data_IF_560787107068
#
_entry.id   IF_560787107068
#
_cell.length_a   1.000
_cell.length_b   1.000
_cell.length_c   1.000
_cell.angle_alpha   90.00
_cell.angle_beta   90.00
_cell.angle_gamma   90.00
#
_symmetry.space_group_name_H-M   'P 1'
#
loop_
_entity.id
_entity.type
_entity.pdbx_description
1 polymer ?
#
# COMPACT_ATOMS: atom_id res chain seq x y z
N UNK A 1 7.92 5.54 9.51
CA UNK A 1 8.92 5.28 10.92
C UNK A 1 10.24 5.18 10.08
N UNK A 2 10.60 4.13 9.81
CA UNK A 2 11.61 3.19 9.28
C UNK A 2 12.53 4.21 8.24
N UNK A 3 11.72 4.58 7.62
CA UNK A 3 12.15 5.68 5.77
C UNK A 3 12.81 7.00 6.81
N UNK A 4 12.32 7.80 7.93
CA UNK A 4 13.29 8.72 8.41
C UNK A 4 14.95 8.11 8.80
N UNK A 5 15.03 7.27 9.52
CA UNK A 5 15.86 6.62 10.36
C UNK A 5 17.12 6.21 8.93
N UNK A 6 16.33 5.73 8.10
CA UNK A 6 17.39 5.50 6.73
C UNK A 6 17.68 6.55 6.04
N UNK A 7 17.36 8.08 6.41
CA UNK A 7 16.99 8.99 5.67
C UNK A 7 16.47 9.19 3.96
N UNK A 8 15.84 8.03 3.87
CA UNK A 8 14.78 7.52 2.70
C UNK A 8 13.71 8.40 2.52
N UNK A 9 14.07 9.73 2.51
CA UNK A 9 13.11 11.00 2.54
C UNK A 9 12.49 11.11 0.89
N UNK A 10 13.46 10.81 0.09
CA UNK A 10 13.30 11.30 -1.49
C UNK A 10 12.13 10.08 -2.08
N UNK A 11 11.43 10.63 -3.30
CA UNK A 11 10.33 9.78 -3.71
C UNK A 11 11.20 8.55 -4.26
N UNK A 12 11.99 8.50 -4.81
CA UNK A 12 12.55 7.37 -5.56
C UNK A 12 13.04 6.10 -4.01
N UNK A 13 13.39 6.94 -2.64
CA UNK A 13 14.16 6.24 -1.93
C UNK A 13 12.80 5.55 -0.85
N UNK A 14 11.74 6.57 -1.27
CA UNK A 14 10.57 5.79 -0.77
C UNK A 14 9.88 4.67 -1.66
N UNK A 15 9.92 4.42 -2.89
CA UNK A 15 9.88 3.67 -3.80
C UNK A 15 10.70 2.28 -3.28
N UNK A 16 11.66 2.54 -3.27
CA UNK A 16 12.95 1.20 -2.51
C UNK A 16 12.53 1.13 -1.51
N UNK A 17 12.13 1.91 -0.71
CA UNK A 17 11.71 0.79 0.64
C UNK A 17 10.29 0.02 0.57
N UNK A 18 9.80 0.41 -0.43
CA UNK A 18 8.56 0.04 -0.52
C UNK A 18 8.58 -1.50 -1.21
N UNK A 19 9.77 -1.37 -2.15
CA UNK A 19 10.17 -2.82 -2.72
C UNK A 19 10.96 -3.57 -2.00
N UNK A 20 11.68 -3.01 -1.00
CA UNK A 20 12.33 -3.83 0.17
C UNK A 20 11.36 -5.00 0.78
N UNK A 21 10.08 -4.05 1.22
CA UNK A 21 9.03 -5.04 2.03
C UNK A 21 7.91 -5.93 1.06
N UNK A 22 9.09 -5.80 -0.44
CA UNK A 22 7.65 -6.37 -1.35
C UNK A 22 8.93 -7.52 -2.12
N UNK A 23 8.94 -6.87 -3.24
CA UNK A 23 9.57 -7.83 -4.23
C UNK A 23 10.70 -8.10 -4.02
N UNK A 24 11.79 -7.23 -3.14
CA UNK A 24 13.14 -7.53 -2.65
C UNK A 24 13.22 -9.16 -1.52
N UNK A 25 12.02 -8.45 -0.73
CA UNK A 25 11.85 -9.78 0.81
C UNK A 25 11.48 -10.97 -0.42
N UNK A 26 10.57 -11.32 -1.30
CA UNK A 26 10.52 -12.26 -1.95
C UNK A 26 11.52 -12.91 -3.18
N UNK A 27 12.19 -11.62 -3.30
CA UNK A 27 13.59 -12.45 -3.98
C UNK A 27 14.79 -13.08 -3.14
N UNK A 28 14.63 -12.98 -2.12
CA UNK A 28 15.64 -12.98 -1.14
C UNK A 28 15.26 -14.67 -0.41
N UNK A 29 14.13 -14.59 -0.40
CA UNK A 29 13.12 -15.84 -0.42
C UNK A 29 13.14 -17.12 -1.46
N UNK A 30 13.79 -16.81 -2.72
CA UNK A 30 13.65 -17.11 -3.55
C UNK A 30 11.76 -18.20 -4.19
N UNK A 31 11.39 -16.58 -3.81
CA UNK A 31 9.83 -17.47 -4.17
C UNK A 31 9.41 -17.67 -5.61
N UNK A 32 8.73 -18.39 -5.97
CA UNK A 32 8.30 -18.49 -7.26
C UNK A 32 7.11 -17.79 -7.91
N UNK A 33 6.31 -17.48 -9.12
CA UNK A 33 4.93 -17.32 -8.81
C UNK A 33 4.75 -15.81 -8.00
N UNK A 34 5.83 -15.24 -7.56
CA UNK A 34 5.71 -13.79 -6.64
C UNK A 34 5.32 -13.00 -7.35
N UNK A 35 4.63 -11.80 -7.70
CA UNK A 35 4.26 -10.62 -8.34
C UNK A 35 2.78 -10.26 -9.02
N UNK A 36 2.68 -9.44 -9.87
CA UNK A 36 1.57 -8.97 -10.45
C UNK A 36 1.10 -9.57 -11.68
N UNK A 37 2.30 -9.96 -12.39
CA UNK A 37 2.24 -10.34 -13.79
C UNK A 37 1.76 -11.44 -14.34
N UNK A 38 1.25 -11.70 -15.47
CA UNK A 38 0.45 -12.98 -15.94
C UNK A 38 1.54 -13.94 -15.36
N UNK A 39 1.09 -14.95 -15.01
CA UNK A 39 1.59 -16.36 -14.64
C UNK A 39 1.85 -16.22 -13.20
N UNK A 40 2.09 -15.33 -12.30
CA UNK A 40 1.95 -15.54 -10.72
C UNK A 40 0.81 -16.09 -10.83
N UNK A 41 1.38 -16.24 -9.33
CA UNK A 41 -0.44 -16.83 -8.13
C UNK A 41 -1.04 -15.64 -8.37
N UNK A 42 -2.58 -15.80 -8.55
CA UNK A 42 -3.28 -14.31 -8.15
C UNK A 42 -3.22 -13.85 -6.47
N UNK A 43 -2.26 -13.95 -6.12
CA UNK A 43 -2.08 -13.65 -4.87
C UNK A 43 -1.77 -11.84 -4.64
N UNK A 44 -2.51 -11.05 -3.50
CA UNK A 44 -1.67 -9.72 -3.57
C UNK A 44 -2.41 -9.04 -2.06
N UNK A 45 -2.31 -7.91 -2.13
CA UNK A 45 -3.14 -6.89 -0.77
C UNK A 45 -3.20 -5.60 -1.56
N UNK A 46 -4.87 -5.17 -1.65
CA UNK A 46 -5.27 -4.21 -2.26
C UNK A 46 -4.60 -3.01 -1.00
N UNK A 47 -4.21 -1.74 -1.15
CA UNK A 47 -4.01 -0.97 -0.28
C UNK A 47 -4.59 0.02 -0.66
N UNK A 48 -4.91 0.51 0.68
CA UNK A 48 -6.02 2.15 0.17
C UNK A 48 -4.45 3.57 0.09
N UNK A 49 -4.11 3.60 -0.89
CA UNK A 49 -3.47 4.37 -1.77
C UNK A 49 -2.87 4.29 -3.04
N UNK A 50 -2.98 5.91 -3.32
CA UNK A 50 -2.52 5.80 -5.12
C UNK A 50 -1.22 5.77 -5.38
N UNK A 51 -0.15 5.55 -4.58
CA UNK A 51 1.24 5.47 -4.69
C UNK A 51 2.03 4.79 -3.84
N UNK A 52 2.82 3.41 -3.82
CA UNK A 52 3.92 3.67 -2.78
C UNK A 52 4.24 4.99 -1.68
N UNK A 53 4.85 6.08 -2.01
CA UNK A 53 4.89 6.62 -1.42
C UNK A 53 3.76 7.42 -0.40
N UNK A 54 2.44 7.13 -1.10
CA UNK A 54 1.49 7.34 -0.30
C UNK A 54 1.16 6.26 0.90
N UNK A 55 1.35 4.91 0.30
CA UNK A 55 1.00 4.04 1.24
C UNK A 55 2.16 4.32 2.16
N UNK A 56 3.39 4.46 2.52
CA UNK A 56 4.04 4.70 2.95
C UNK A 56 3.53 5.56 4.26
N UNK A 57 3.32 6.70 3.62
CA UNK A 57 2.85 7.91 4.11
C UNK A 57 1.65 8.10 4.93
N UNK A 58 0.67 7.32 4.91
CA UNK A 58 -0.65 6.88 5.42
C UNK A 58 -0.65 5.78 6.03
N UNK A 59 0.44 4.51 5.92
CA UNK A 59 0.17 3.06 6.74
C UNK A 59 -1.08 3.05 5.85
N UNK A 60 -1.28 3.04 4.77
CA UNK A 60 -2.40 2.51 4.10
C UNK A 60 -3.27 1.51 4.55
N UNK A 61 -4.06 1.48 4.64
CA UNK A 61 -5.35 0.59 5.32
C UNK A 61 -5.33 -0.46 3.96
N UNK A 62 -5.02 -1.90 4.39
CA UNK A 62 -5.18 -2.93 3.75
C UNK A 62 -6.52 -3.24 3.44
N UNK A 63 -7.49 -2.67 2.65
CA UNK A 63 -8.53 -3.02 2.00
C UNK A 63 -9.25 -4.07 1.39
N UNK A 64 -7.80 -5.28 1.58
CA UNK A 64 -8.23 -6.64 0.55
C UNK A 64 -6.92 -7.25 0.37
N UNK A 65 -7.38 -8.66 0.83
CA UNK A 65 -5.96 -10.23 1.41
C UNK A 65 -6.36 -10.88 0.12
N UNK A 66 -5.81 -11.11 -0.41
CA UNK A 66 -6.37 -12.04 -1.58
C UNK A 66 -5.24 -13.16 -1.96
N UNK A 67 -5.60 -14.04 -1.78
CA UNK A 67 -4.34 -15.41 -2.28
C UNK A 67 -5.08 -16.45 -3.35
N UNK A 68 -3.93 -16.79 -4.29
CA UNK A 68 -4.60 -16.85 -5.40
C UNK A 68 -6.09 -17.42 -6.13
N UNK A 69 -6.40 -15.91 -5.49
CA UNK A 69 -8.25 -15.59 -6.37
C UNK A 69 -8.99 -15.61 -5.44
N UNK A 70 -8.54 -16.38 -3.84
CA UNK A 70 -9.71 -16.39 -2.83
C UNK A 70 -9.38 -14.98 -2.33
N UNK A 71 -10.73 -14.19 -1.59
CA UNK A 71 -10.29 -13.08 -0.72
C UNK A 71 -10.49 -13.75 0.72
N UNK A 72 -9.26 -13.40 1.45
CA UNK A 72 -9.36 -14.08 2.42
C UNK A 72 -9.82 -13.09 3.34
N UNK A 73 -9.51 -11.41 3.64
CA UNK A 73 -9.82 -10.78 4.63
C UNK A 73 -10.38 -9.39 3.59
N UNK A 74 -11.16 -8.53 4.74
CA UNK A 74 -11.76 -7.29 4.16
C UNK A 74 -11.42 -6.39 5.21
N UNK A 75 -11.17 -5.17 4.93
CA UNK A 75 -11.09 -3.98 6.00
C UNK A 75 -12.16 -3.29 5.41
N UNK A 76 -12.64 -2.23 6.09
CA UNK A 76 -13.30 -1.07 5.52
C UNK A 76 -12.30 -0.01 5.17
N UNK A 77 -12.50 0.77 4.32
CA UNK A 77 -12.04 1.94 4.30
C UNK A 77 -11.36 3.11 5.52
N UNK A 78 -9.96 3.18 5.26
CA UNK A 78 -10.23 4.50 6.53
C UNK A 78 -10.38 5.80 6.03
N UNK A 79 -11.58 6.37 6.65
CA UNK A 79 -12.15 7.58 6.64
C UNK A 79 -12.35 8.18 7.27
N UNK A 80 -12.32 9.67 7.64
CA UNK A 80 -12.19 10.99 8.54
C UNK A 80 -13.75 11.26 8.11
N UNK A 81 -14.37 11.94 8.96
CA UNK A 81 -15.55 13.07 9.05
C UNK A 81 -15.34 14.32 9.34
N UNK A 82 -15.43 15.02 8.97
CA UNK A 82 -15.46 16.69 9.23
C UNK A 82 -16.85 17.55 9.37
N UNK A 83 -16.84 18.03 10.47
CA UNK A 83 -17.69 19.36 10.52
C UNK A 83 -17.06 20.69 10.62
N UNK A 84 -16.81 20.42 9.31
CA UNK A 84 -16.34 22.13 9.00
C UNK A 84 -17.20 22.45 7.69
N UNK A 85 -17.96 23.57 7.90
CA UNK A 85 -18.49 24.34 7.20
C UNK A 85 -17.91 25.34 5.47
N UNK A 86 -18.75 24.96 3.92
CA UNK A 86 -17.52 25.07 3.08
C UNK A 86 -17.23 23.53 3.18
N UNK A 87 -16.61 22.43 3.77
CA UNK A 87 -15.70 21.10 3.08
C UNK A 87 -16.26 19.88 2.91
N UNK A 88 -15.66 19.40 2.16
CA UNK A 88 -16.77 17.96 2.25
C UNK A 88 -16.59 17.66 3.26
N UNK A 89 -18.28 16.85 3.77
CA UNK A 89 -18.47 15.99 4.99
C UNK A 89 -17.87 14.98 5.40
N UNK A 90 -16.60 14.25 4.16
CA UNK A 90 -15.94 12.82 4.47
C UNK A 90 -14.46 12.99 3.68
N UNK A 91 -13.61 12.35 4.08
CA UNK A 91 -12.06 12.53 3.22
C UNK A 91 -11.56 11.08 3.81
N UNK A 92 -10.41 10.52 2.89
CA UNK A 92 -10.10 9.20 3.04
C UNK A 92 -8.25 9.73 3.25
N UNK A 93 -7.77 11.02 3.03
CA UNK A 93 -6.24 11.36 3.36
C UNK A 93 -5.79 10.92 2.57
N UNK A 94 -6.13 10.60 0.96
CA UNK A 94 -5.07 10.11 -0.13
C UNK A 94 -5.37 11.46 -1.15
N UNK A 95 -4.25 11.81 -1.68
CA UNK A 95 -3.88 12.68 -2.34
C UNK A 95 -4.95 12.68 -3.58
N UNK A 96 -5.59 14.12 -3.91
CA UNK A 96 -6.35 14.20 -5.29
C UNK A 96 -5.45 14.78 -6.07
N UNK A 97 -5.03 14.14 -7.14
CA UNK A 97 -4.38 14.64 -8.27
C UNK A 97 -4.95 15.64 -9.26
#
# INVERSE_FOLDING_TARGET
MGLHVAQMTSQAAMAQCFDAVTVNAARVLGLQGYGLDVGCDASFVLLQARSPAEAIRLRATRLLVVRRGQVLARTPPATATLQLPGRPAQLDWTLRR
#
